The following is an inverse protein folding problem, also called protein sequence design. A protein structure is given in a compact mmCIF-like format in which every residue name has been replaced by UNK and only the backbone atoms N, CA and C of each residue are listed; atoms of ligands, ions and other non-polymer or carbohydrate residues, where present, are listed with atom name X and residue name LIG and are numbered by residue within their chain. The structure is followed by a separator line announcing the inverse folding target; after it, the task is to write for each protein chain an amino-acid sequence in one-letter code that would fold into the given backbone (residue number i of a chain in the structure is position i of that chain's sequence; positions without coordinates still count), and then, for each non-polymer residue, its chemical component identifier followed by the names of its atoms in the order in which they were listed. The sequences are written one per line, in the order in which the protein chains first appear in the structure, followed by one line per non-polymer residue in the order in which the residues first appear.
data_IF_244070795584
#
_entry.id   IF_244070795584
#
_cell.length_a   1.000
_cell.length_b   1.000
_cell.length_c   1.000
_cell.angle_alpha   90.00
_cell.angle_beta   90.00
_cell.angle_gamma   90.00
#
_symmetry.space_group_name_H-M   'P 1'
#
loop_
_entity.id
_entity.type
_entity.pdbx_description
1 polymer ?
#
# COMPACT_ATOMS: atom_id res chain seq x y z
N UNK A 1 -3.59 -12.53 24.99
CA UNK A 1 -2.98 -10.89 25.59
C UNK A 1 -4.08 -9.66 24.84
N UNK A 2 -4.43 -8.63 25.33
CA UNK A 2 -5.58 -7.91 24.49
C UNK A 2 -4.66 -6.92 23.92
N UNK A 3 -5.17 -6.94 22.54
CA UNK A 3 -4.32 -5.31 21.70
C UNK A 3 -4.15 -4.56 22.50
N UNK A 4 -3.17 -4.08 22.32
CA UNK A 4 -2.79 -2.44 23.24
C UNK A 4 -3.79 -1.41 22.26
N UNK A 5 -4.68 -0.30 22.94
CA UNK A 5 -4.81 0.63 22.48
C UNK A 5 -4.53 0.81 21.08
N UNK A 6 -5.54 1.25 19.81
CA UNK A 6 -4.60 1.83 18.67
C UNK A 6 -3.54 0.91 18.03
N UNK A 7 -4.13 -0.30 17.89
CA UNK A 7 -3.46 -1.53 17.29
C UNK A 7 -4.34 -2.60 16.99
N UNK A 8 -4.30 -2.95 15.41
CA UNK A 8 -5.03 -3.35 14.62
C UNK A 8 -4.87 -4.14 13.54
N UNK A 9 -5.39 -5.22 13.41
CA UNK A 9 -5.03 -6.73 12.45
C UNK A 9 -5.99 -7.12 11.71
N UNK A 10 -5.71 -6.95 10.35
CA UNK A 10 -6.72 -7.84 9.47
C UNK A 10 -6.18 -9.17 8.67
N UNK A 11 -7.06 -10.08 8.55
CA UNK A 11 -6.49 -11.38 7.78
C UNK A 11 -7.14 -10.98 6.34
N UNK A 12 -6.94 -11.33 5.44
CA UNK A 12 -7.66 -10.83 4.29
C UNK A 12 -7.44 -12.08 3.29
N UNK A 13 -8.33 -12.67 2.58
CA UNK A 13 -8.26 -13.21 1.20
C UNK A 13 -7.22 -12.57 0.25
N UNK A 14 -6.64 -12.68 -0.88
CA UNK A 14 -6.02 -12.61 -2.02
C UNK A 14 -6.82 -11.84 -3.09
N UNK A 15 -8.03 -11.45 -2.73
CA UNK A 15 -8.96 -11.28 -3.97
C UNK A 15 -9.53 -9.94 -3.81
N UNK A 16 -9.88 -8.77 -4.53
CA UNK A 16 -10.24 -7.33 -4.81
C UNK A 16 -11.52 -6.95 -3.80
N UNK A 17 -12.03 -7.90 -3.68
CA UNK A 17 -13.17 -7.17 -2.46
C UNK A 17 -12.31 -7.39 -0.98
N UNK A 18 -11.68 -7.70 -0.81
CA UNK A 18 -10.86 -7.51 0.22
C UNK A 18 -10.25 -5.79 0.83
N UNK A 19 -10.25 -5.46 -0.25
CA UNK A 19 -9.67 -3.90 -0.23
C UNK A 19 -10.80 -3.16 -0.02
N UNK A 20 -11.98 -3.22 -0.34
CA UNK A 20 -13.30 -2.39 0.18
C UNK A 20 -13.77 -2.69 2.00
N UNK A 21 -12.83 -3.93 2.18
CA UNK A 21 -13.37 -4.28 3.71
C UNK A 21 -12.10 -3.83 4.76
N UNK A 22 -11.25 -3.79 4.21
CA UNK A 22 -9.83 -3.22 5.01
C UNK A 22 -10.00 -1.67 4.62
N UNK A 23 -10.45 -0.64 3.51
CA UNK A 23 -10.41 0.56 3.58
C UNK A 23 -11.51 0.88 4.64
N UNK A 24 -12.63 0.47 4.33
CA UNK A 24 -13.50 0.48 5.78
C UNK A 24 -13.15 0.78 7.05
N UNK A 25 -12.83 -0.47 7.63
CA UNK A 25 -11.92 -1.05 9.35
C UNK A 25 -10.71 0.73 9.45
N UNK A 26 -9.93 0.67 8.57
CA UNK A 26 -8.56 1.39 7.99
C UNK A 26 -9.29 2.75 8.38
N UNK A 27 -10.56 3.62 7.48
CA UNK A 27 -11.09 4.87 7.53
C UNK A 27 -11.63 5.01 9.42
N UNK A 28 -12.14 4.35 9.59
CA UNK A 28 -12.97 4.32 10.60
C UNK A 28 -12.04 4.20 11.86
N UNK A 29 -11.05 3.67 11.76
CA UNK A 29 -9.94 3.33 13.03
C UNK A 29 -8.77 5.17 12.78
N UNK A 30 -8.56 5.48 11.69
CA UNK A 30 -8.36 6.78 11.75
C UNK A 30 -9.31 7.90 11.81
N UNK A 31 -10.23 7.66 11.85
CA UNK A 31 -11.15 8.99 12.22
C UNK A 31 -11.61 8.86 14.11
N UNK A 32 -11.54 7.86 14.31
CA UNK A 32 -12.04 7.47 15.95
C UNK A 32 -10.78 7.88 16.72
N UNK A 33 -9.30 7.92 15.77
CA UNK A 33 -8.45 8.75 16.24
C UNK A 33 -8.04 10.25 15.92
N UNK A 34 -8.96 11.05 15.38
CA UNK A 34 -9.32 11.95 15.16
C UNK A 34 -8.37 12.51 13.89
N UNK A 35 -7.68 11.98 13.11
CA UNK A 35 -6.97 12.19 11.85
C UNK A 35 -8.05 13.12 11.13
N UNK A 36 -7.50 14.25 10.13
CA UNK A 36 -8.47 14.54 9.12
C UNK A 36 -8.26 14.48 8.25
N UNK A 37 -9.80 14.94 7.48
CA UNK A 37 -10.00 13.98 6.18
C UNK A 37 -8.67 14.01 5.40
N UNK A 38 -8.20 15.09 4.85
CA UNK A 38 -7.29 14.96 3.95
C UNK A 38 -6.35 13.81 4.08
N UNK A 39 -5.97 13.75 5.85
CA UNK A 39 -4.78 12.81 6.10
C UNK A 39 -5.48 11.50 5.93
N UNK A 40 -6.75 11.34 6.24
CA UNK A 40 -7.65 9.76 5.99
C UNK A 40 -7.44 9.90 4.41
N UNK A 41 -7.51 10.55 3.67
CA UNK A 41 -7.69 10.36 1.91
C UNK A 41 -6.23 10.10 1.70
N UNK A 42 -4.99 10.29 2.12
CA UNK A 42 -3.61 10.05 1.61
C UNK A 42 -3.32 8.92 2.61
N UNK A 43 -3.80 8.22 3.42
CA UNK A 43 -3.50 7.16 3.98
C UNK A 43 -4.34 6.06 3.39
N UNK A 44 -5.78 6.50 3.02
CA UNK A 44 -6.06 5.59 2.83
C UNK A 44 -5.58 5.36 1.13
N UNK A 45 -5.54 6.00 0.29
CA UNK A 45 -4.47 6.27 -0.89
C UNK A 45 -3.73 5.08 -0.70
N UNK A 46 -2.59 5.42 -0.11
CA UNK A 46 -1.44 4.79 0.00
C UNK A 46 -1.44 3.04 0.58
N UNK A 47 -2.64 2.87 1.67
CA UNK A 47 -3.03 1.80 1.75
C UNK A 47 -3.66 0.76 0.74
N UNK A 48 -4.42 1.73 0.16
CA UNK A 48 -5.24 0.82 -0.95
C UNK A 48 -4.28 -0.07 -2.51
N UNK A 49 -3.21 1.12 -2.31
CA UNK A 49 -1.82 0.37 -3.12
C UNK A 49 -1.06 -0.22 -2.87
N UNK A 50 -1.13 -0.12 -1.56
CA UNK A 50 -0.29 -1.38 -0.71
C UNK A 50 -0.56 -3.11 -0.91
N UNK A 51 -2.02 -2.70 -0.37
CA UNK A 51 -3.09 -4.03 -0.78
C UNK A 51 -3.16 -4.30 -2.17
N UNK A 52 -3.48 -3.58 -2.97
CA UNK A 52 -3.85 -3.89 -4.28
C UNK A 52 -2.42 -4.72 -4.86
N UNK A 53 -1.17 -4.10 -4.39
CA UNK A 53 -0.03 -4.90 -4.74
C UNK A 53 0.01 -5.86 -4.50
N UNK A 54 -0.06 -6.26 -2.90
CA UNK A 54 -0.18 -7.49 -2.16
C UNK A 54 -0.88 -8.81 -2.63
N UNK A 55 -2.34 -8.36 -3.10
CA UNK A 55 -2.72 -8.95 -3.73
C UNK A 55 -3.03 -9.53 -5.00
N UNK A 56 -1.93 -8.65 -5.77
CA UNK A 56 -1.37 -8.89 -7.08
C UNK A 56 -0.25 -9.45 -7.25
N UNK A 57 1.09 -9.65 -6.42
CA UNK A 57 2.16 -10.43 -5.96
C UNK A 57 1.52 -11.60 -5.30
N UNK A 58 0.49 -12.22 -4.79
CA UNK A 58 -0.16 -13.43 -4.15
C UNK A 58 -0.40 -14.09 -5.54
N UNK A 59 -1.30 -13.61 -6.08
CA UNK A 59 -2.31 -13.63 -7.45
C UNK A 59 -1.56 -14.57 -8.82
N UNK A 60 -0.36 -13.32 -8.89
CA UNK A 60 0.94 -13.93 -10.16
C UNK A 60 1.73 -15.09 -9.19
N UNK A 61 1.72 -15.39 -8.16
CA UNK A 61 2.64 -16.59 -7.43
C UNK A 61 1.99 -17.81 -7.22
N UNK A 62 0.81 -17.78 -7.90
CA UNK A 62 -0.26 -18.10 -7.56
C UNK A 62 -0.66 -19.03 -5.93
N UNK A 63 -0.56 -18.05 -5.27
CA UNK A 63 -0.32 -18.04 -3.20
C UNK A 63 -1.84 -17.61 -3.22
N UNK A 64 -2.63 -18.76 -2.83
CA UNK A 64 -3.89 -18.97 -1.98
C UNK A 64 -3.72 -18.10 -0.41
N UNK A 65 -2.30 -17.90 0.27
CA UNK A 65 -1.74 -17.62 1.37
C UNK A 65 -2.64 -15.81 1.48
N UNK A 66 -2.96 -15.92 3.27
CA UNK A 66 -3.64 -14.79 3.62
C UNK A 66 -3.02 -13.77 3.62
N UNK A 67 -3.17 -12.59 3.13
CA UNK A 67 -2.62 -11.72 3.49
C UNK A 67 -2.76 -10.79 4.69
N UNK A 68 -1.83 -10.67 5.08
CA UNK A 68 -1.88 -9.83 6.73
C UNK A 68 -1.82 -8.33 6.42
N UNK A 69 -2.82 -7.81 7.59
CA UNK A 69 -2.05 -6.03 7.35
C UNK A 69 -2.72 -5.75 8.83
N UNK A 70 -1.84 -5.25 9.60
CA UNK A 70 -1.40 -5.10 10.87
C UNK A 70 -1.24 -3.17 10.94
N UNK A 71 -1.73 -2.65 11.24
CA UNK A 71 -1.72 -0.83 11.23
C UNK A 71 -1.43 -0.69 13.12
N UNK A 72 -0.94 0.65 13.49
CA UNK A 72 -1.01 1.13 14.45
C UNK A 72 -1.01 2.53 14.21
N UNK A 73 -1.72 3.23 15.63
CA UNK A 73 -1.78 4.57 15.87
C UNK A 73 -1.04 4.74 16.80
N UNK A 74 -0.60 5.97 17.42
CA UNK A 74 0.41 6.12 18.11
C UNK A 74 -0.03 7.98 18.33
N UNK A 75 -0.32 9.00 18.81
CA UNK A 75 -0.73 9.99 19.05
C UNK A 75 -1.01 10.49 17.58
N UNK A 76 0.30 11.61 16.87
CA UNK A 76 -0.08 11.66 15.76
C UNK A 76 0.69 10.80 14.66
N UNK A 77 1.21 9.54 15.14
CA UNK A 77 2.16 8.27 14.44
C UNK A 77 1.13 7.85 13.88
N UNK A 78 0.87 6.95 12.40
CA UNK A 78 0.48 6.13 12.05
C UNK A 78 1.44 5.10 11.24
N UNK A 79 1.45 3.79 11.44
CA UNK A 79 2.35 2.97 10.71
C UNK A 79 1.31 1.69 10.01
N UNK A 80 1.68 1.34 8.95
CA UNK A 80 1.02 0.09 8.36
C UNK A 80 1.90 -0.90 7.79
N UNK A 81 1.43 -2.01 7.84
CA UNK A 81 2.39 -3.27 7.38
C UNK A 81 1.14 -3.94 6.65
N UNK A 82 1.87 -4.59 5.72
CA UNK A 82 1.07 -5.19 4.88
C UNK A 82 1.91 -6.35 4.07
N UNK A 83 1.95 -7.83 5.15
CA UNK A 83 2.71 -8.87 4.76
C UNK A 83 1.92 -9.75 3.74
N UNK A 84 2.36 -10.43 2.57
CA UNK A 84 2.00 -10.96 1.25
C UNK A 84 3.15 -12.14 1.11
N UNK A 85 2.90 -12.94 0.35
CA UNK A 85 3.48 -14.11 -0.12
C UNK A 85 3.22 -14.21 -1.39
N UNK A 86 3.47 -13.19 -2.00
CA UNK A 86 3.72 -12.96 -3.57
C UNK A 86 5.64 -13.39 -3.92
N UNK A 87 5.82 -12.99 -5.20
CA UNK A 87 7.48 -13.74 -5.60
C UNK A 87 8.55 -11.99 -4.99
N UNK A 88 7.83 -11.15 -4.40
CA UNK A 88 8.43 -10.07 -4.16
C UNK A 88 8.29 -9.02 -4.86
N UNK A 89 8.59 -7.98 -4.48
CA UNK A 89 9.04 -6.42 -5.33
C UNK A 89 10.02 -6.38 -6.49
N UNK A 90 9.81 -6.69 -7.74
CA UNK A 90 11.28 -6.40 -8.55
C UNK A 90 11.15 -4.97 -9.12
N UNK A 91 12.01 -4.15 -8.29
CA UNK A 91 12.32 -2.98 -9.20
C UNK A 91 13.35 -2.95 -10.23
N UNK A 92 11.94 -2.70 -11.47
CA UNK A 92 12.84 -2.97 -12.64
C UNK A 92 13.09 -1.92 -13.19
N UNK A 93 13.38 -0.29 -12.71
CA UNK A 93 14.32 0.37 -12.87
C UNK A 93 13.89 1.48 -11.84
N UNK A 94 15.14 1.95 -11.36
CA UNK A 94 15.17 3.05 -10.20
C UNK A 94 14.44 3.86 -10.97
N UNK A 95 13.48 4.54 -10.22
CA UNK A 95 13.24 6.13 -10.63
C UNK A 95 14.57 6.93 -10.75
N UNK A 96 14.86 8.02 -11.66
CA UNK A 96 15.57 8.74 -11.55
C UNK A 96 15.18 9.71 -10.55
N UNK A 97 16.29 10.50 -9.82
CA UNK A 97 16.16 11.39 -8.84
C UNK A 97 15.14 12.26 -9.03
N UNK A 98 15.31 12.93 -10.46
CA UNK A 98 14.53 14.29 -10.73
C UNK A 98 13.08 13.87 -10.14
N UNK A 99 12.71 13.35 -10.78
CA UNK A 99 10.87 13.14 -10.08
C UNK A 99 10.63 13.36 -8.36
N UNK A 100 11.75 13.03 -7.61
CA UNK A 100 11.86 13.26 -6.42
C UNK A 100 11.76 14.75 -5.69
N UNK A 101 12.42 15.32 -6.21
CA UNK A 101 12.58 16.97 -5.97
C UNK A 101 11.17 17.71 -6.43
N UNK A 102 10.91 17.35 -7.62
CA UNK A 102 9.39 18.09 -8.29
C UNK A 102 8.06 18.01 -7.14
N UNK A 103 7.95 16.53 -6.87
CA UNK A 103 6.74 16.26 -5.84
C UNK A 103 6.61 16.60 -4.83
N UNK A 104 8.08 16.91 -4.16
CA UNK A 104 8.12 17.31 -2.48
C UNK A 104 8.36 19.51 -2.71
N UNK A 105 8.38 19.99 -4.33
CA UNK A 105 7.93 21.12 -4.52
C UNK A 105 6.21 21.63 -4.13
N UNK A 106 5.94 20.72 -4.46
CA UNK A 106 4.16 21.26 -5.04
C UNK A 106 2.77 20.03 -4.47
N UNK A 107 3.00 20.09 -3.64
CA UNK A 107 2.17 18.95 -3.12
C UNK A 107 0.65 19.09 -3.56
N UNK A 108 0.02 20.26 -3.36
CA UNK A 108 -1.17 21.00 -4.20
C UNK A 108 -1.25 20.42 -5.45
N UNK A 109 0.03 20.41 -6.08
CA UNK A 109 0.13 19.52 -7.62
C UNK A 109 -0.25 18.65 -8.01
N UNK A 110 0.37 17.68 -6.83
CA UNK A 110 0.18 16.22 -7.26
C UNK A 110 -0.98 15.86 -6.96
N UNK A 111 -1.71 16.19 -5.78
CA UNK A 111 -3.33 15.77 -5.72
C UNK A 111 -4.15 16.26 -6.63
N UNK A 112 -4.01 17.58 -7.48
CA UNK A 112 -4.65 18.07 -8.51
C UNK A 112 -4.68 17.34 -9.44
N UNK A 113 -3.13 16.88 -10.24
CA UNK A 113 -3.27 15.92 -11.20
C UNK A 113 -3.36 14.23 -10.67
N UNK A 114 -3.55 14.08 -9.54
CA UNK A 114 -3.87 12.49 -9.26
C UNK A 114 -5.51 12.28 -8.93
N UNK A 115 -6.22 13.54 -8.64
CA UNK A 115 -7.99 13.74 -8.79
C UNK A 115 -8.17 14.58 -9.87
N UNK A 116 -7.51 14.55 -10.90
CA UNK A 116 -7.75 14.60 -12.26
C UNK A 116 -7.69 13.41 -12.68
N UNK A 117 -6.66 12.22 -12.46
CA UNK A 117 -6.62 10.97 -12.76
C UNK A 117 -7.61 10.06 -12.82
N UNK A 118 -8.07 10.09 -11.46
CA UNK A 118 -9.13 9.34 -10.69
C UNK A 118 -10.18 9.69 -11.27
N UNK A 119 -10.99 11.40 -11.78
CA UNK A 119 -11.96 11.48 -11.94
C UNK A 119 -12.08 11.33 -14.15
N UNK A 120 -10.65 10.66 -14.53
CA UNK A 120 -10.58 10.40 -15.93
C UNK A 120 -10.55 8.61 -15.96
N UNK A 121 -10.48 7.78 -14.67
CA UNK A 121 -10.93 6.67 -15.16
C UNK A 121 -12.11 6.47 -14.15
N UNK A 122 -12.92 7.01 -13.50
CA UNK A 122 -14.62 7.09 -13.17
C UNK A 122 -15.46 7.67 -14.43
N UNK A 123 -15.08 7.87 -15.04
CA UNK A 123 -15.63 8.02 -16.74
C UNK A 123 -15.65 7.06 -17.82
N UNK A 124 -14.90 6.47 -17.84
CA UNK A 124 -14.52 4.73 -18.21
C UNK A 124 -15.47 3.97 -17.21
N UNK A 125 -16.75 3.37 -18.03
CA UNK A 125 -17.34 2.09 -17.58
C UNK A 125 -16.60 1.42 -16.94
N UNK A 126 -16.99 0.40 -15.90
CA UNK A 126 -15.79 -0.64 -15.31
C UNK A 126 -16.14 -1.56 -16.51
N UNK A 127 -15.35 -1.63 -17.15
CA UNK A 127 -15.30 -2.52 -18.10
C UNK A 127 -14.71 -4.00 -16.90
N UNK A 128 -15.48 -4.76 -16.31
CA UNK A 128 -15.06 -5.92 -15.45
C UNK A 128 -14.16 -6.36 -16.00
N UNK A 129 -12.99 -6.15 -15.13
CA UNK A 129 -11.69 -6.84 -15.85
C UNK A 129 -12.08 -8.36 -15.44
N UNK A 130 -12.05 -9.26 -16.65
CA UNK A 130 -11.67 -10.61 -15.55
C UNK A 130 -10.34 -10.80 -15.45
N UNK A 131 -10.35 -11.00 -14.42
CA UNK A 131 -8.70 -11.46 -13.66
C UNK A 131 -9.02 -12.92 -14.27
N UNK A 132 -8.97 -13.66 -15.44
CA UNK A 132 -8.39 -14.81 -16.44
C UNK A 132 -6.78 -14.40 -16.01
N UNK A 133 -6.47 -15.45 -15.34
CA UNK A 133 -4.51 -15.72 -14.94
C UNK A 133 -4.16 -15.68 -16.40
N UNK A 134 -4.19 -15.10 -17.67
CA UNK A 134 -3.29 -15.51 -18.98
C UNK A 134 -2.73 -13.54 -19.25
N UNK A 135 -1.14 -13.61 -19.04
CA UNK A 135 -0.79 -12.66 -19.59
C UNK A 135 -1.21 -10.59 -19.99
N UNK A 136 -1.54 -10.16 -18.61
CA UNK A 136 -1.54 -8.96 -18.51
C UNK A 136 -0.06 -8.53 -17.65
N UNK A 137 0.71 -7.76 -18.89
CA UNK A 137 2.11 -7.55 -17.99
C UNK A 137 1.56 -5.83 -17.31
N UNK A 138 1.27 -6.20 -16.50
CA UNK A 138 0.94 -5.31 -15.01
C UNK A 138 2.17 -3.72 -15.47
N UNK A 139 1.49 -3.00 -16.35
CA UNK A 139 2.12 -1.24 -16.53
C UNK A 139 1.78 -1.02 -15.50
N UNK A 140 1.16 -1.04 -14.62
CA UNK A 140 1.18 -0.11 -13.10
C UNK A 140 2.18 -0.09 -12.24
N UNK A 141 2.77 -1.20 -11.82
CA UNK A 141 3.83 -1.70 -10.70
C UNK A 141 4.66 -0.84 -10.43
N UNK A 142 5.67 0.50 -11.36
CA UNK A 142 5.66 1.55 -11.06
C UNK A 142 5.42 2.92 -10.53
N UNK A 143 3.67 2.78 -10.17
CA UNK A 143 2.83 4.24 -10.45
C UNK A 143 2.44 3.70 -8.82
N UNK A 144 2.42 3.13 -8.13
CA UNK A 144 1.59 2.12 -6.65
C UNK A 144 3.07 2.95 -5.86
N UNK A 145 4.18 2.78 -6.10
CA UNK A 145 5.44 2.94 -5.30
C UNK A 145 5.44 4.36 -5.37
N UNK A 146 5.13 5.19 -6.40
CA UNK A 146 5.35 6.54 -6.75
C UNK A 146 4.49 7.08 -5.60
N UNK A 147 3.12 6.49 -5.97
CA UNK A 147 1.77 7.18 -5.25
C UNK A 147 2.03 6.84 -3.66
N UNK A 148 2.83 5.95 -3.29
CA UNK A 148 2.83 5.31 -1.52
C UNK A 148 3.86 6.64 -1.38
N UNK A 149 4.90 6.76 -2.26
CA UNK A 149 5.70 7.76 -1.76
C UNK A 149 5.84 9.21 -1.62
N UNK A 150 5.12 9.76 -2.75
CA UNK A 150 4.46 10.74 -2.06
C UNK A 150 3.46 10.92 -1.16
N UNK A 151 2.35 10.12 -1.01
CA UNK A 151 1.44 10.09 0.40
C UNK A 151 1.83 10.09 1.33
N UNK A 152 3.31 8.98 1.82
CA UNK A 152 3.68 8.97 3.13
C UNK A 152 4.76 9.18 3.34
N UNK A 153 5.34 9.89 5.05
CA UNK A 153 6.03 9.96 5.29
C UNK A 153 7.79 8.90 5.00
N UNK A 154 7.36 7.63 4.86
CA UNK A 154 7.90 6.97 4.97
C UNK A 154 7.75 5.13 4.21
N UNK A 155 8.01 4.67 3.01
CA UNK A 155 8.00 3.35 2.21
C UNK A 155 8.73 2.13 2.51
N UNK A 156 8.95 1.71 2.75
CA UNK A 156 10.15 0.58 3.29
C UNK A 156 9.32 -1.11 2.60
N UNK A 157 10.13 -1.22 1.71
CA UNK A 157 9.98 -3.35 1.30
C UNK A 157 10.73 -4.22 1.77
N UNK A 158 10.48 -4.78 2.38
CA UNK A 158 11.04 -5.46 2.75
C UNK A 158 10.74 -7.28 2.86
N UNK A 159 11.38 -8.35 3.08
CA UNK A 159 11.21 -9.72 2.34
C UNK A 159 11.43 -10.47 3.28
N UNK A 160 10.45 -11.37 3.84
CA UNK A 160 10.40 -12.43 4.53
C UNK A 160 10.56 -14.18 4.40
N UNK A 161 11.04 -14.92 4.66
CA UNK A 161 11.19 -16.40 4.31
C UNK A 161 11.65 -17.22 5.16
N UNK A 162 11.54 -18.34 5.62
CA UNK A 162 12.31 -18.97 6.74
C UNK A 162 12.85 -18.87 8.17
N UNK A 163 11.66 -18.06 8.67
CA UNK A 163 11.68 -17.43 9.99
C UNK A 163 12.32 -16.12 10.17
N UNK A 164 13.24 -16.02 8.49
CA UNK A 164 13.83 -14.23 8.66
C UNK A 164 13.01 -13.19 7.83
N UNK A 165 13.98 -11.93 8.78
CA UNK A 165 12.86 -10.74 7.40
C UNK A 165 13.99 -9.80 7.57
N UNK A 166 14.28 -9.26 5.88
CA UNK A 166 15.23 -8.60 5.90
C UNK A 166 14.75 -7.48 4.66
N UNK A 167 15.55 -6.20 4.50
CA UNK A 167 15.54 -5.36 3.44
C UNK A 167 16.04 -6.09 2.22
N UNK A 168 17.29 -6.88 2.19
CA UNK A 168 17.78 -7.46 0.93
C UNK A 168 17.22 -9.34 0.76
N UNK A 169 16.96 -9.70 -0.25
CA UNK A 169 16.93 -11.14 -0.77
C UNK A 169 18.01 -11.67 -0.55
N UNK A 170 18.92 -11.49 0.61
CA UNK A 170 20.28 -12.72 0.32
C UNK A 170 20.39 -13.42 1.37
N UNK A 171 20.78 -14.72 1.21
CA UNK A 171 20.91 -15.78 1.95
C UNK A 171 19.71 -16.57 2.61
N UNK A 172 18.37 -16.48 2.47
CA UNK A 172 17.22 -17.05 2.64
C UNK A 172 16.22 -16.77 1.38
N UNK A 173 15.23 -18.07 1.42
CA UNK A 173 14.70 -18.42 0.31
C UNK A 173 13.46 -17.32 0.45
N UNK A 174 13.05 -16.21 -0.08
CA UNK A 174 11.87 -15.59 -0.03
C UNK A 174 10.79 -16.11 -0.71
N UNK A 175 9.74 -16.37 0.82
CA UNK A 175 8.14 -16.38 0.78
C UNK A 175 7.21 -15.89 0.45
N UNK A 176 8.01 -14.01 0.59
CA UNK A 176 6.90 -12.80 0.46
C UNK A 176 7.70 -11.68 0.69
N UNK A 177 7.19 -10.36 0.30
CA UNK A 177 7.10 -9.98 0.89
C UNK A 177 6.45 -8.79 2.22
N UNK A 178 6.90 -7.89 3.25
CA UNK A 178 6.66 -6.88 3.44
C UNK A 178 6.51 -5.48 3.76
N UNK A 179 5.14 -4.46 3.24
CA UNK A 179 5.54 -3.82 2.93
C UNK A 179 4.81 -2.62 4.13
N UNK A 180 6.36 -1.84 4.63
CA UNK A 180 5.30 -1.00 5.72
C UNK A 180 5.29 0.51 5.53
N UNK A 181 4.48 1.37 6.03
CA UNK A 181 4.45 2.34 5.48
C UNK A 181 4.17 3.11 6.77
N UNK A 182 4.70 4.27 6.89
CA UNK A 182 4.60 5.66 7.88
C UNK A 182 4.23 7.02 7.30
N UNK A 183 3.02 7.41 8.65
CA UNK A 183 2.43 8.93 8.36
C UNK A 183 3.03 9.19 9.37
N UNK A 184 3.30 10.51 9.98
CA UNK A 184 3.24 11.48 11.04
C UNK A 184 2.26 13.15 10.41
N UNK A 185 0.64 13.00 11.09
CA UNK A 185 0.51 14.23 11.44
C UNK A 185 0.52 15.10 11.43
N UNK A 186 1.29 15.55 12.32
CA UNK A 186 2.73 16.46 12.96
C UNK A 186 3.07 17.18 11.79
N UNK A 187 3.31 15.96 11.12
CA UNK A 187 4.32 16.96 9.90
C UNK A 187 3.18 17.73 8.25
N UNK A 188 2.35 17.26 9.04
CA UNK A 188 1.21 17.76 7.52
C UNK A 188 0.05 18.94 8.05
N UNK A 189 0.74 19.50 9.05
CA UNK A 189 -0.24 20.82 9.71
C UNK A 189 -0.09 22.03 8.90
#
# INVERSE_FOLDING_TARGET
MSPSPGSYAMFLPPDMASVKIFRRELCKSLEENHFSPDNIMQIELAADEALTNSIAANVCNCSDETIICRWRIDGSKFTLYVLDYGSGFREENPVPNTDKELLKTNPSLCLSTFIGHIKNHQTKKPETLPYNGQNQKHTNMGKGLKIMNAMMDSVKVMFHGEGMVGEVPQGFKVMGSILALEYDRAKHL
#
